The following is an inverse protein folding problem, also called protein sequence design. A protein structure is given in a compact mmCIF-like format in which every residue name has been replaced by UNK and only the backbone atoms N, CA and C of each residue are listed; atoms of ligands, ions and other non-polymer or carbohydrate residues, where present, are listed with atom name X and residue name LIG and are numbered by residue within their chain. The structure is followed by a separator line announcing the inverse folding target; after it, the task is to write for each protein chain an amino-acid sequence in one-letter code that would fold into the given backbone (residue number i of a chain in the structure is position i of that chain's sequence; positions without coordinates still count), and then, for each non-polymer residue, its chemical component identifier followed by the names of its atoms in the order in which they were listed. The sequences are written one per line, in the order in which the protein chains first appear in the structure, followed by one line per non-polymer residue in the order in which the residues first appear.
data_IF_479639645952
#
_entry.id   IF_479639645952
#
_cell.length_a   1.000
_cell.length_b   1.000
_cell.length_c   1.000
_cell.angle_alpha   90.00
_cell.angle_beta   90.00
_cell.angle_gamma   90.00
#
_symmetry.space_group_name_H-M   'P 1'
#
loop_
_entity.id
_entity.type
_entity.pdbx_description
1 polymer ?
#
# COMPACT_ATOMS: atom_id res chain seq x y z
N UNK A 1 9.33 17.30 8.40
CA UNK A 1 10.22 16.06 7.30
C UNK A 1 9.03 15.54 7.00
N UNK A 2 8.76 15.25 5.70
CA UNK A 2 7.73 14.47 5.10
C UNK A 2 8.61 14.11 4.09
N UNK A 3 9.37 13.32 4.20
CA UNK A 3 10.11 12.40 2.94
C UNK A 3 9.83 11.06 2.53
N UNK A 4 9.11 9.73 4.12
CA UNK A 4 8.76 9.12 3.39
C UNK A 4 7.93 8.47 2.27
N UNK A 5 6.60 9.74 2.05
CA UNK A 5 6.12 9.58 0.60
C UNK A 5 6.50 9.47 -0.84
N UNK A 6 7.59 9.62 -0.50
CA UNK A 6 8.22 10.27 -2.48
C UNK A 6 9.11 8.85 -2.34
N UNK A 7 9.44 7.78 -1.69
CA UNK A 7 9.92 6.73 -1.84
C UNK A 7 8.82 5.76 -1.98
N UNK A 8 7.73 5.86 -1.84
CA UNK A 8 5.92 4.87 -2.05
C UNK A 8 6.11 4.61 -3.69
N UNK A 9 5.81 3.36 -3.82
CA UNK A 9 5.49 2.76 -5.32
C UNK A 9 4.49 3.29 -5.72
N UNK A 10 3.73 3.67 -4.82
CA UNK A 10 2.62 4.65 -5.36
C UNK A 10 2.14 5.65 -5.14
N UNK A 11 2.10 6.75 -6.09
CA UNK A 11 1.97 7.98 -5.93
C UNK A 11 0.75 8.51 -5.27
N UNK A 12 0.62 9.47 -4.08
CA UNK A 12 -0.43 9.73 -3.51
C UNK A 12 -1.62 8.79 -3.12
N UNK A 13 -0.50 7.68 -2.32
CA UNK A 13 -1.04 6.31 -1.42
C UNK A 13 -1.96 7.37 -0.80
N UNK A 14 -1.40 8.28 0.62
CA UNK A 14 -2.41 8.55 1.73
C UNK A 14 -3.59 9.04 1.08
N UNK A 15 -3.72 9.46 0.07
CA UNK A 15 -5.14 10.06 -0.71
C UNK A 15 -6.11 9.44 -1.22
N UNK A 16 -5.03 8.01 -1.26
CA UNK A 16 -6.05 6.99 -2.36
C UNK A 16 -7.30 6.34 -1.45
N UNK A 17 -8.32 6.07 -2.26
CA UNK A 17 -9.72 5.31 -1.23
C UNK A 17 -9.21 4.01 -1.54
N UNK A 18 -9.60 3.26 -0.01
CA UNK A 18 -9.19 1.33 -0.48
C UNK A 18 -9.92 1.30 -1.40
N UNK A 19 -10.83 1.23 -2.33
CA UNK A 19 -11.50 0.71 -3.26
C UNK A 19 -10.75 0.82 -4.76
N UNK A 20 -10.16 1.76 -4.64
CA UNK A 20 -9.41 2.22 -5.62
C UNK A 20 -7.67 1.45 -6.01
N UNK A 21 -7.30 1.13 -4.80
CA UNK A 21 -5.76 0.51 -4.49
C UNK A 21 -5.84 -1.01 -5.27
N UNK A 22 -6.71 -1.62 -5.98
CA UNK A 22 -6.72 -2.90 -6.18
C UNK A 22 -5.86 -2.50 -7.65
N UNK A 23 -6.81 -1.62 -8.33
CA UNK A 23 -5.91 -1.46 -9.84
C UNK A 23 -4.25 -0.69 -9.54
N UNK A 24 -4.08 -0.12 -8.83
CA UNK A 24 -3.04 0.22 -8.63
C UNK A 24 -2.06 -0.25 -7.92
N UNK A 25 -2.14 -1.33 -7.16
CA UNK A 25 -1.43 -2.29 -6.69
C UNK A 25 -1.35 -3.85 -7.80
N UNK A 26 -2.37 -4.11 -8.49
CA UNK A 26 -2.01 -5.06 -9.82
C UNK A 26 -0.68 -5.21 -10.19
N UNK A 27 0.18 -4.03 -10.54
CA UNK A 27 1.36 -4.49 -11.52
C UNK A 27 2.53 -4.06 -10.07
N UNK A 28 1.87 -4.48 -9.07
CA UNK A 28 3.06 -4.22 -8.03
C UNK A 28 3.65 -5.41 -7.51
N UNK A 29 4.98 -5.82 -7.21
CA UNK A 29 5.31 -6.83 -6.68
C UNK A 29 5.24 -6.89 -4.99
N UNK A 30 6.12 -8.17 -4.14
CA UNK A 30 4.92 -8.79 -3.15
C UNK A 30 6.18 -7.71 -2.43
N UNK A 31 7.63 -7.11 -2.83
CA UNK A 31 8.30 -6.06 -1.90
C UNK A 31 7.87 -4.90 -1.82
N UNK A 32 7.03 -4.88 -2.91
CA UNK A 32 6.53 -3.19 -2.67
C UNK A 32 5.27 -3.42 -2.23
N UNK A 33 4.75 -4.32 -2.47
CA UNK A 33 3.24 -4.46 -1.44
C UNK A 33 3.41 -4.49 0.14
N UNK A 34 4.85 -5.44 0.85
CA UNK A 34 5.42 -5.08 1.87
C UNK A 34 5.72 -3.59 2.56
N UNK A 35 6.43 -2.99 1.68
CA UNK A 35 6.81 -1.55 1.84
C UNK A 35 5.53 -0.61 2.70
N UNK A 36 4.17 -0.91 1.37
CA UNK A 36 3.08 -0.10 1.50
C UNK A 36 2.42 -0.56 2.79
N UNK A 37 2.51 -1.42 2.94
CA UNK A 37 1.98 -2.71 4.13
C UNK A 37 2.54 -1.90 5.78
N UNK A 38 4.05 -1.53 5.38
CA UNK A 38 4.70 -1.28 6.66
C UNK A 38 4.72 0.63 6.89
N UNK A 39 4.64 0.61 5.74
CA UNK A 39 4.05 2.60 5.56
C UNK A 39 2.54 2.85 6.08
N UNK A 40 1.65 1.77 5.70
CA UNK A 40 0.25 2.16 6.66
C UNK A 40 -0.07 1.67 7.73
N UNK A 41 0.62 0.87 8.46
CA UNK A 41 1.10 0.38 9.62
C UNK A 41 1.77 1.23 10.82
N UNK A 42 2.82 2.55 10.13
CA UNK A 42 3.11 3.36 10.69
C UNK A 42 2.56 4.71 11.04
N UNK A 43 1.44 5.36 9.50
CA UNK A 43 0.84 6.11 9.01
C UNK A 43 0.15 6.23 9.84
N UNK A 44 -1.11 5.50 9.15
CA UNK A 44 -2.66 6.11 8.88
C UNK A 44 -3.69 4.87 9.38
N UNK A 45 -3.07 3.46 9.50
CA UNK A 45 -3.50 2.39 9.89
C UNK A 45 -4.93 1.87 9.45
N UNK A 46 -5.10 2.51 8.24
CA UNK A 46 -6.63 2.40 7.67
C UNK A 46 -6.55 0.71 7.20
N UNK A 47 -7.47 0.09 7.99
CA UNK A 47 -8.17 -0.96 8.31
C UNK A 47 -8.30 -1.93 6.92
N UNK A 48 -8.93 -1.20 6.11
CA UNK A 48 -9.83 -1.05 4.81
C UNK A 48 -7.98 -1.69 3.72
N UNK A 49 -7.24 -0.74 3.37
CA UNK A 49 -6.19 -0.53 2.78
C UNK A 49 -5.40 -1.66 3.67
N UNK A 50 -5.01 -2.17 4.64
CA UNK A 50 -4.10 -3.22 5.18
C UNK A 50 -4.76 -4.28 4.57
N UNK A 51 -6.14 -4.67 4.75
CA UNK A 51 -6.89 -5.66 4.29
C UNK A 51 -6.16 -6.01 2.94
N UNK A 52 -6.61 -4.93 1.74
CA UNK A 52 -6.53 -4.89 0.16
C UNK A 52 -4.87 -5.40 0.13
N UNK A 53 -3.98 -4.44 1.03
CA UNK A 53 -2.79 -4.96 0.88
C UNK A 53 -2.18 -6.23 0.66
N UNK A 54 -2.63 -6.92 2.24
CA UNK A 54 -2.39 -8.01 2.58
C UNK A 54 -2.81 -9.45 1.98
N UNK A 55 -3.85 -9.23 1.39
CA UNK A 55 -4.52 -10.11 0.37
C UNK A 55 -3.90 -10.17 -0.84
N UNK A 56 -3.29 -8.99 -1.76
CA UNK A 56 -2.39 -9.37 -2.77
C UNK A 56 -0.97 -9.36 -2.77
N UNK A 57 -0.60 -9.41 -0.65
CA UNK A 57 0.34 -10.05 -0.63
C UNK A 57 0.30 -11.58 -0.60
N UNK A 58 -0.59 -11.85 -0.24
CA UNK A 58 -1.17 -13.89 -0.10
C UNK A 58 -1.18 -14.09 -1.58
N UNK A 59 -1.55 -13.20 -2.41
CA UNK A 59 -1.70 -13.68 -3.77
C UNK A 59 -0.82 -13.67 -4.25
N UNK A 60 1.09 -13.13 -4.58
CA UNK A 60 1.90 -12.87 -4.79
C UNK A 60 3.03 -13.68 -4.45
N UNK A 61 2.12 -14.97 -3.15
CA UNK A 61 3.30 -15.29 -2.08
C UNK A 61 3.02 -17.00 -2.56
#
# INVERSE_FOLDING_TARGET
MRSDRASLPVPEFDLLPARCLPSRIEALDIQQVEQLIGYERNHAHRIEVLNVLERKRSQLR
#
